data_IF_041241277982
#
_entry.id   IF_041241277982
#
_cell.length_a   1.000
_cell.length_b   1.000
_cell.length_c   1.000
_cell.angle_alpha   90.00
_cell.angle_beta   90.00
_cell.angle_gamma   90.00
#
_symmetry.space_group_name_H-M   'P 1'
#
loop_
_entity.id
_entity.type
_entity.pdbx_description
1 polymer ?
#
# COMPACT_ATOMS: atom_id res chain seq x y z
N UNK A 1 -24.54 -7.87 -10.01
CA UNK A 1 -25.53 -7.71 -11.73
C UNK A 1 -26.68 -7.96 -10.91
N UNK A 2 -27.12 -8.58 -9.74
CA UNK A 2 -28.28 -8.84 -9.39
C UNK A 2 -29.07 -8.48 -8.36
N UNK A 3 -28.45 -6.76 -8.23
CA UNK A 3 -28.74 -6.09 -6.29
C UNK A 3 -27.78 -6.60 -5.49
N UNK A 4 -27.20 -7.71 -5.44
CA UNK A 4 -26.41 -7.83 -4.38
C UNK A 4 -25.01 -7.43 -4.48
N UNK A 5 -24.18 -7.28 -3.34
CA UNK A 5 -22.68 -6.32 -2.96
C UNK A 5 -22.02 -7.62 -2.39
N UNK A 6 -21.10 -8.81 -3.20
CA UNK A 6 -21.02 -9.83 -2.15
C UNK A 6 -19.81 -9.51 -1.89
N UNK A 7 -19.06 -10.01 -0.49
CA UNK A 7 -17.85 -9.91 -0.27
C UNK A 7 -16.93 -11.05 -0.55
N UNK A 8 -16.07 -11.36 -1.24
CA UNK A 8 -15.94 -12.61 -1.49
C UNK A 8 -14.35 -12.49 -0.91
N UNK A 9 -14.11 -13.93 -0.42
CA UNK A 9 -12.43 -14.05 0.33
C UNK A 9 -11.71 -15.05 -0.47
N UNK A 10 -10.49 -14.29 -1.46
CA UNK A 10 -9.33 -15.12 -1.31
C UNK A 10 -8.01 -15.28 -0.32
N UNK A 11 -8.13 -16.46 1.11
CA UNK A 11 -7.21 -16.37 1.39
C UNK A 11 -6.36 -15.98 1.95
N UNK A 12 -5.60 -16.21 0.70
CA UNK A 12 -4.33 -16.28 0.55
C UNK A 12 -3.56 -15.09 -0.97
N UNK A 13 -3.38 -13.98 -0.82
CA UNK A 13 -3.53 -13.28 -2.11
C UNK A 13 -2.37 -13.85 -2.97
N UNK A 14 -1.99 -14.67 -2.74
CA UNK A 14 -0.49 -15.61 -3.82
C UNK A 14 -1.40 -16.19 -4.70
N UNK A 15 -2.60 -17.03 -4.20
CA UNK A 15 -3.54 -17.75 -5.04
C UNK A 15 -4.43 -16.77 -5.51
N UNK A 16 -4.88 -15.50 -6.29
CA UNK A 16 -4.83 -14.83 -6.62
C UNK A 16 -4.21 -15.17 -8.45
N UNK A 17 -3.16 -16.37 -8.61
CA UNK A 17 -2.72 -16.68 -9.65
C UNK A 17 -3.38 -18.02 -10.36
N UNK A 18 -4.00 -18.34 -9.32
CA UNK A 18 -4.95 -19.28 -9.91
C UNK A 18 -6.01 -19.01 -10.51
N UNK A 19 -7.12 -17.71 -10.18
CA UNK A 19 -8.48 -17.17 -10.54
C UNK A 19 -7.74 -16.06 -11.80
N UNK A 20 -6.92 -15.54 -12.00
CA UNK A 20 -6.22 -14.32 -12.14
C UNK A 20 -6.78 -14.09 -13.76
N UNK A 21 -7.63 -14.47 -14.51
CA UNK A 21 -8.02 -14.63 -15.86
C UNK A 21 -9.41 -14.03 -15.72
N UNK A 22 -9.88 -14.73 -14.48
CA UNK A 22 -11.10 -14.12 -14.30
C UNK A 22 -11.32 -13.05 -13.63
N UNK A 23 -10.46 -12.06 -12.47
CA UNK A 23 -10.11 -11.52 -12.21
C UNK A 23 -9.60 -10.34 -13.34
N UNK A 24 -8.97 -10.32 -13.61
CA UNK A 24 -8.09 -9.19 -14.77
C UNK A 24 -8.58 -9.29 -16.15
N UNK A 25 -9.79 -10.55 -16.61
CA UNK A 25 -10.36 -10.37 -18.67
C UNK A 25 -11.98 -10.16 -17.72
N UNK A 26 -12.20 -10.69 -17.02
CA UNK A 26 -14.19 -10.79 -16.38
C UNK A 26 -14.37 -9.68 -15.46
N UNK A 27 -13.94 -9.80 -14.24
CA UNK A 27 -14.60 -8.97 -12.99
C UNK A 27 -13.57 -7.57 -13.54
N UNK A 28 -12.56 -7.01 -14.14
CA UNK A 28 -12.32 -6.02 -14.32
C UNK A 28 -12.65 -5.01 -15.55
N UNK A 29 -13.10 -6.29 -16.41
CA UNK A 29 -14.03 -5.53 -17.81
C UNK A 29 -15.63 -5.67 -17.91
N UNK A 30 -16.04 -6.15 -16.92
CA UNK A 30 -17.58 -6.33 -16.83
C UNK A 30 -17.82 -4.76 -17.04
N UNK A 31 -17.64 -3.85 -16.85
CA UNK A 31 -18.32 -2.74 -16.72
C UNK A 31 -18.05 -1.91 -17.96
N UNK A 32 -16.78 -1.79 -18.24
CA UNK A 32 -16.56 -1.39 -19.54
C UNK A 32 -16.77 -1.96 -20.95
N UNK A 33 -17.19 -3.27 -21.14
CA UNK A 33 -17.61 -4.05 -21.49
C UNK A 33 -19.15 -4.05 -21.89
N UNK A 34 -20.03 -4.01 -20.97
CA UNK A 34 -21.13 -3.34 -21.48
C UNK A 34 -21.86 -1.74 -21.04
N UNK A 35 -20.73 -1.39 -21.67
CA UNK A 35 -20.69 0.47 -22.05
C UNK A 35 -21.17 0.83 -20.92
N UNK A 36 -21.66 0.37 -19.36
CA UNK A 36 -21.49 0.75 -18.52
C UNK A 36 -22.86 0.59 -17.89
N UNK A 37 -23.62 -0.15 -18.74
CA UNK A 37 -25.06 -0.39 -18.15
C UNK A 37 -25.11 -1.64 -16.85
N UNK A 38 -23.76 -2.70 -16.92
CA UNK A 38 -23.94 -3.23 -15.59
C UNK A 38 -22.44 -2.92 -14.43
N UNK A 39 -22.97 -3.06 -13.45
CA UNK A 39 -22.21 -1.86 -12.16
C UNK A 39 -21.59 -4.00 -11.39
N UNK A 40 -20.50 -3.82 -11.13
CA UNK A 40 -20.05 -5.20 -10.64
C UNK A 40 -19.70 -4.72 -9.07
N UNK A 41 -20.48 -3.86 -8.11
CA UNK A 41 -20.38 -4.37 -7.10
C UNK A 41 -19.38 -4.73 -5.86
N UNK A 42 -18.77 -5.51 -5.76
CA UNK A 42 -18.14 -6.97 -5.94
C UNK A 42 -16.43 -6.33 -4.80
N UNK A 43 -16.71 -7.03 -3.86
CA UNK A 43 -14.86 -7.17 -2.94
C UNK A 43 -14.61 -8.01 -2.97
N UNK A 44 -13.13 -8.35 -3.19
CA UNK A 44 -12.53 -9.42 -2.64
C UNK A 44 -11.39 -9.48 -1.77
N UNK A 45 -11.66 -9.69 -1.15
CA UNK A 45 -10.92 -9.06 0.23
C UNK A 45 -9.86 -11.01 0.00
N UNK A 46 -8.45 -10.32 0.41
CA UNK A 46 -7.72 -11.65 0.69
C UNK A 46 -6.27 -11.08 1.62
N UNK A 47 -5.75 -11.83 2.24
CA UNK A 47 -4.55 -11.99 3.64
C UNK A 47 -3.52 -11.88 2.44
N UNK A 48 -2.37 -11.14 2.62
CA UNK A 48 -1.33 -10.38 1.74
C UNK A 48 0.06 -10.51 2.19
N UNK A 49 0.90 -10.43 1.95
CA UNK A 49 1.98 -10.03 2.39
C UNK A 49 2.86 -11.09 3.50
N UNK A 50 4.14 -10.91 3.66
CA UNK A 50 4.93 -11.66 4.76
C UNK A 50 5.15 -11.62 5.51
N UNK A 51 6.27 -11.80 6.99
CA UNK A 51 5.91 -11.69 7.98
C UNK A 51 5.66 -12.59 9.15
N UNK A 52 4.71 -13.56 8.41
CA UNK A 52 4.00 -14.90 9.49
C UNK A 52 4.96 -16.05 9.18
N UNK A 53 5.90 -16.19 8.40
CA UNK A 53 6.69 -18.02 8.06
C UNK A 53 5.87 -18.42 7.53
N UNK A 54 5.22 -18.26 6.57
CA UNK A 54 4.50 -18.87 5.60
C UNK A 54 5.63 -19.40 4.12
N UNK A 55 6.49 -18.73 4.15
CA UNK A 55 7.54 -19.38 2.87
C UNK A 55 6.88 -18.68 1.64
N UNK A 56 7.43 -19.04 0.65
CA UNK A 56 7.62 -18.29 -0.66
C UNK A 56 6.35 -18.44 -1.40
N UNK A 57 5.17 -19.40 -1.15
CA UNK A 57 4.08 -19.63 -1.85
C UNK A 57 2.95 -18.67 -1.08
N UNK A 58 3.11 -18.21 0.27
CA UNK A 58 2.15 -18.10 0.98
C UNK A 58 2.45 -16.50 1.76
N UNK A 59 3.35 -16.08 0.96
CA UNK A 59 4.09 -14.44 1.57
C UNK A 59 4.06 -13.70 0.73
N UNK A 60 3.86 -13.90 -0.57
CA UNK A 60 3.71 -12.72 -1.55
C UNK A 60 2.63 -11.34 -1.38
N UNK A 61 3.58 -10.42 -1.58
CA UNK A 61 2.75 -8.71 -1.69
C UNK A 61 2.59 -9.07 -3.48
N UNK A 62 1.02 -8.78 -3.52
CA UNK A 62 1.13 -9.05 -4.86
C UNK A 62 -0.66 -7.88 -5.32
N UNK A 63 -0.75 -6.96 -4.21
CA UNK A 63 -1.60 -5.51 -4.79
C UNK A 63 -0.51 -4.85 -5.96
N UNK A 64 0.39 -4.88 -6.48
CA UNK A 64 0.76 -4.29 -7.41
C UNK A 64 0.55 -5.29 -8.90
N UNK A 65 0.30 -6.68 -8.94
CA UNK A 65 -0.27 -7.03 -9.91
C UNK A 65 -1.65 -6.77 -10.50
N UNK A 66 -2.54 -5.97 -9.08
CA UNK A 66 -3.84 -5.33 -9.64
C UNK A 66 -3.86 -3.64 -10.13
N UNK A 67 -2.70 -3.88 -9.52
CA UNK A 67 -2.30 -2.09 -10.40
C UNK A 67 -2.27 -1.92 -11.80
N UNK A 68 -2.03 -2.70 -12.38
CA UNK A 68 -1.77 -2.80 -13.70
C UNK A 68 -3.24 -2.92 -14.53
N UNK A 69 -4.10 -3.64 -14.11
CA UNK A 69 -4.99 -4.23 -14.43
C UNK A 69 -6.09 -2.46 -14.42
N UNK A 70 -6.56 -2.18 -15.65
CA UNK A 70 -7.84 -1.42 -15.71
C UNK A 70 -8.94 -1.79 -15.50
N UNK A 71 -9.52 -1.13 -14.29
CA UNK A 71 -11.15 -1.65 -14.11
C UNK A 71 -11.19 -2.18 -12.60
N UNK A 72 -9.76 -2.52 -11.99
CA UNK A 72 -9.68 -2.78 -10.18
C UNK A 72 -9.63 -1.06 -10.04
N UNK A 73 -10.12 -1.54 -8.34
CA UNK A 73 -9.64 -0.82 -7.76
C UNK A 73 -8.86 -1.68 -6.14
N UNK A 74 -7.83 -1.12 -5.78
CA UNK A 74 -6.41 -1.47 -5.13
C UNK A 74 -6.43 -0.83 -3.78
N UNK A 75 -7.10 -1.49 -2.64
CA UNK A 75 -6.63 -0.66 -1.30
C UNK A 75 -6.23 -1.85 -0.40
N UNK A 76 -5.24 -1.48 0.33
CA UNK A 76 -4.56 -2.13 2.13
C UNK A 76 -4.60 -1.22 2.83
N UNK A 77 -5.04 -1.26 3.62
CA UNK A 77 -5.49 -0.37 5.34
C UNK A 77 -4.18 -0.88 5.78
N UNK A 78 -3.88 -0.15 7.16
CA UNK A 78 -2.69 0.04 8.07
C UNK A 78 -3.06 -0.17 9.33
N UNK A 79 -4.39 0.31 9.73
CA UNK A 79 -4.98 0.65 10.70
C UNK A 79 -6.54 -0.17 11.05
N UNK A 80 -6.89 -0.69 12.19
CA UNK A 80 -8.28 -0.88 12.11
C UNK A 80 -9.50 -0.22 12.07
N UNK A 81 -9.13 1.10 12.13
CA UNK A 81 -10.04 2.40 12.19
C UNK A 81 -10.16 2.15 10.06
N UNK A 82 -9.03 2.13 9.53
CA UNK A 82 -9.19 2.06 8.09
C UNK A 82 -9.31 1.02 7.52
N UNK A 83 -9.43 -0.40 7.88
CA UNK A 83 -10.11 -1.33 7.88
C UNK A 83 -11.71 -1.31 7.93
N UNK A 84 -12.23 -0.57 8.83
CA UNK A 84 -13.64 -0.39 8.78
C UNK A 84 -13.84 0.49 7.86
N UNK A 85 -13.50 1.51 7.77
CA UNK A 85 -13.37 2.77 6.85
C UNK A 85 -13.74 2.57 5.31
N UNK A 86 -11.91 1.74 5.14
CA UNK A 86 -12.06 1.56 3.28
C UNK A 86 -13.12 0.39 3.27
N UNK A 87 -13.13 -0.85 4.13
CA UNK A 87 -14.25 -2.44 3.33
C UNK A 87 -15.28 -1.49 3.47
N UNK A 88 -15.90 -0.40 4.33
CA UNK A 88 -17.39 0.34 4.13
C UNK A 88 -17.13 0.62 2.89
N UNK A 89 -16.69 1.77 2.19
CA UNK A 89 -16.37 2.45 1.60
C UNK A 89 -16.63 1.50 0.03
N UNK A 90 -15.79 0.41 0.16
CA UNK A 90 -15.39 -0.76 -0.64
C UNK A 90 -17.33 -1.55 -1.13
N UNK A 91 -17.29 -1.70 -0.16
CA UNK A 91 -18.94 -2.54 -0.31
C UNK A 91 -19.79 -1.48 -0.95
N UNK A 92 -19.59 -0.37 -1.07
CA UNK A 92 -20.66 1.01 -1.54
C UNK A 92 -20.28 1.08 -2.72
N UNK A 93 -18.88 0.67 -3.54
CA UNK A 93 -18.94 1.41 -4.34
C UNK A 93 -18.95 0.50 -5.69
N UNK A 94 -19.99 1.28 -7.13
CA UNK A 94 -20.41 0.48 -7.98
C UNK A 94 -19.34 -0.31 -8.60
N UNK A 95 -18.07 -0.38 -8.55
CA UNK A 95 -17.13 -0.98 -9.21
C UNK A 95 -16.05 -2.16 -8.27
N UNK A 96 -15.98 -3.31 -8.81
CA UNK A 96 -14.22 -4.25 -8.10
C UNK A 96 -13.72 -3.56 -7.16
N UNK A 97 -13.57 -3.88 -6.08
CA UNK A 97 -12.90 -4.03 -5.35
C UNK A 97 -11.55 -4.81 -4.92
N UNK A 98 -10.44 -4.77 -5.16
CA UNK A 98 -9.25 -5.77 -4.14
C UNK A 98 -9.02 -5.02 -2.88
N UNK A 99 -9.53 -5.80 -2.09
CA UNK A 99 -8.67 -5.26 -0.61
C UNK A 99 -7.95 -6.39 0.25
N UNK A 100 -6.62 -5.56 0.16
CA UNK A 100 -5.95 -6.14 0.67
C UNK A 100 -5.20 -6.48 2.33
N UNK A 101 -5.53 -7.15 2.97
CA UNK A 101 -5.33 -7.13 4.18
C UNK A 101 -3.93 -8.14 4.41
N UNK A 102 -2.80 -7.25 5.67
CA UNK A 102 -1.30 -7.94 5.61
C UNK A 102 -1.88 -8.65 7.05
N UNK A 103 -0.99 -10.02 6.76
CA UNK A 103 -1.34 -10.93 7.66
C UNK A 103 -0.50 -10.61 9.05
N UNK A 104 0.11 -9.84 8.97
CA UNK A 104 0.80 -9.56 10.02
C UNK A 104 0.30 -8.22 11.05
N UNK A 105 -0.63 -7.82 10.44
CA UNK A 105 -1.26 -7.15 11.23
C UNK A 105 -2.66 -7.35 11.86
N UNK A 106 -3.14 -8.38 11.99
CA UNK A 106 -4.34 -8.88 11.72
C UNK A 106 -4.30 -9.11 13.50
N UNK A 107 -3.21 -9.05 14.26
CA UNK A 107 -3.28 -9.10 15.84
C UNK A 107 -3.08 -7.58 16.27
N UNK A 108 -3.24 -6.42 15.42
CA UNK A 108 -2.87 -5.09 15.95
C UNK A 108 -4.17 -4.46 16.21
N UNK A 109 -4.02 -4.04 17.31
CA UNK A 109 -5.09 -3.40 18.32
C UNK A 109 -5.06 -1.73 18.28
N UNK A 110 -6.39 -1.04 17.97
CA UNK A 110 -6.20 0.65 17.63
C UNK A 110 -7.75 1.01 18.05
N UNK A 111 -7.93 2.66 18.15
CA UNK A 111 -9.18 3.00 18.20
C UNK A 111 -9.64 2.69 16.92
N UNK A 112 -11.04 2.63 17.20
CA UNK A 112 -12.07 2.34 16.16
C UNK A 112 -13.38 3.16 16.21
N UNK A 113 -13.33 4.36 14.92
CA UNK A 113 -14.84 5.23 15.51
C UNK A 113 -15.80 4.34 15.47
N UNK A 114 -16.43 4.82 16.59
CA UNK A 114 -18.10 4.15 17.23
C UNK A 114 -19.13 4.35 15.80
N UNK A 115 -20.08 3.91 15.41
CA UNK A 115 -21.22 4.28 14.49
C UNK A 115 -20.48 4.16 13.10
N UNK A 116 -20.93 5.24 12.03
CA UNK A 116 -20.69 4.91 10.63
C UNK A 116 -19.45 5.63 10.63
N UNK A 117 -18.48 4.93 10.01
CA UNK A 117 -17.24 5.63 9.71
C UNK A 117 -16.77 4.76 8.16
N UNK A 118 -16.49 5.69 7.40
CA UNK A 118 -16.25 5.62 5.43
C UNK A 118 -15.22 6.55 5.59
N UNK A 119 -14.06 5.86 4.75
CA UNK A 119 -12.43 6.12 4.57
C UNK A 119 -13.22 6.18 3.30
N UNK A 120 -12.79 7.23 2.15
CA UNK A 120 -12.97 7.60 0.47
C UNK A 120 -12.14 6.92 0.30
N UNK A 121 -11.85 5.93 -0.97
CA UNK A 121 -11.13 5.19 -1.84
C UNK A 121 -9.93 6.55 -2.69
N UNK A 122 -9.15 6.27 -2.88
CA UNK A 122 -8.36 7.25 -3.39
C UNK A 122 -7.82 8.32 -2.54
N UNK A 123 -7.68 8.36 -0.89
CA UNK A 123 -7.55 9.36 0.06
C UNK A 123 -6.43 8.63 0.95
N UNK A 124 -5.19 9.35 0.81
CA UNK A 124 -4.39 9.08 1.75
C UNK A 124 -3.93 9.70 3.02
N UNK A 125 -3.37 8.90 4.31
CA UNK A 125 -3.97 9.57 5.34
C UNK A 125 -1.96 10.41 5.49
N UNK A 126 -2.45 11.52 5.74
CA UNK A 126 -0.63 11.97 6.40
C UNK A 126 -0.72 11.77 8.07
N UNK A 127 -0.02 10.13 8.48
CA UNK A 127 0.02 10.45 10.00
C UNK A 127 0.72 11.21 10.88
N UNK A 128 2.01 12.15 10.00
CA UNK A 128 2.81 12.43 10.86
C UNK A 128 3.10 13.94 9.49
N UNK A 129 3.24 14.75 9.94
CA UNK A 129 3.57 16.11 9.60
C UNK A 129 5.19 16.37 9.64
N UNK A 130 6.11 16.32 8.97
CA UNK A 130 7.42 16.89 9.22
C UNK A 130 8.39 17.76 7.70
N UNK A 131 9.15 18.23 7.99
CA UNK A 131 10.00 19.22 6.99
C UNK A 131 10.73 18.66 6.14
N UNK A 132 11.94 17.97 6.43
CA UNK A 132 13.43 17.00 6.10
C UNK A 132 12.44 15.81 4.80
N UNK A 133 11.86 15.08 4.57
CA UNK A 133 11.95 13.96 4.36
C UNK A 133 10.57 13.50 4.01
N UNK A 134 9.67 13.15 3.05
CA UNK A 134 9.03 12.82 3.04
C UNK A 134 8.30 10.80 2.73
N UNK A 135 8.00 10.11 4.10
CA UNK A 135 7.90 8.43 3.67
C UNK A 135 6.94 8.50 3.23
N UNK A 136 6.45 7.70 2.16
CA UNK A 136 5.28 7.10 1.92
C UNK A 136 4.82 5.29 2.00
N UNK A 137 4.13 5.25 2.84
CA UNK A 137 4.28 3.44 2.99
C UNK A 137 2.72 2.57 2.80
N UNK A 138 2.88 1.49 2.71
CA UNK A 138 1.95 0.57 2.81
C UNK A 138 1.54 0.01 3.97
N UNK A 139 0.68 -0.56 4.18
CA UNK A 139 0.34 -1.68 5.53
C UNK A 139 1.14 -2.09 6.19
N UNK A 140 1.57 -2.64 6.43
CA UNK A 140 2.66 -3.43 7.02
C UNK A 140 4.05 -1.98 7.26
N UNK A 141 4.12 -1.63 6.45
CA UNK A 141 5.09 -0.54 6.42
C UNK A 141 4.96 0.69 6.93
N UNK A 142 3.57 1.07 6.97
CA UNK A 142 3.19 2.57 7.72
C UNK A 142 3.46 2.24 9.18
N UNK A 143 3.18 1.31 9.92
CA UNK A 143 4.00 1.31 11.61
C UNK A 143 5.40 1.30 11.47
N UNK A 144 5.96 0.71 10.90
CA UNK A 144 7.34 0.58 10.54
C UNK A 144 7.83 1.95 10.20
N UNK A 145 7.75 2.57 9.30
CA UNK A 145 7.55 4.08 8.66
C UNK A 145 7.38 4.77 9.93
N UNK A 146 6.30 5.12 10.68
CA UNK A 146 6.49 5.68 11.87
C UNK A 146 7.03 5.69 13.14
N UNK A 147 7.81 4.52 13.13
CA UNK A 147 9.04 3.99 13.94
C UNK A 147 9.97 4.34 13.67
N UNK A 148 10.50 4.15 12.47
CA UNK A 148 11.70 5.14 11.70
C UNK A 148 11.72 6.52 12.17
N UNK A 149 10.43 7.30 11.94
CA UNK A 149 10.37 8.27 11.99
C UNK A 149 10.51 8.95 13.50
N UNK A 150 10.28 8.19 14.27
CA UNK A 150 10.15 8.56 15.73
C UNK A 150 12.11 8.39 15.79
N UNK A 151 12.43 7.71 15.13
CA UNK A 151 13.89 7.52 15.37
C UNK A 151 15.28 8.21 15.20
N UNK A 152 14.45 8.91 13.66
CA UNK A 152 14.87 9.84 12.84
C UNK A 152 15.24 11.26 13.81
N UNK A 153 13.81 11.55 14.51
CA UNK A 153 13.67 12.58 14.89
C UNK A 153 14.71 13.06 16.59
N UNK A 154 14.72 11.62 17.06
CA UNK A 154 15.56 11.63 18.50
C UNK A 154 16.53 11.42 18.54
N UNK A 155 16.88 10.50 17.57
CA UNK A 155 18.67 10.29 17.74
C UNK A 155 19.47 11.09 16.15
N UNK A 156 18.87 11.59 15.31
CA UNK A 156 19.25 12.16 13.99
C UNK A 156 18.80 13.66 13.81
N UNK A 157 17.56 14.33 14.38
CA UNK A 157 17.16 15.49 14.56
C UNK A 157 16.44 15.80 12.87
N UNK A 158 16.07 14.41 12.48
CA UNK A 158 15.05 14.53 11.34
C UNK A 158 13.94 14.30 10.91
N UNK A 159 13.15 15.50 10.77
CA UNK A 159 12.03 15.49 10.43
C UNK A 159 11.21 14.78 9.45
N UNK A 160 10.66 13.89 9.59
CA UNK A 160 9.54 13.04 8.46
C UNK A 160 8.59 13.35 8.90
N UNK A 161 7.34 13.81 7.63
CA UNK A 161 6.53 13.46 7.26
C UNK A 161 5.99 12.19 6.96
N UNK A 162 5.06 10.99 7.47
CA UNK A 162 4.81 9.87 7.14
C UNK A 162 3.19 9.74 6.64
N UNK A 163 3.20 9.25 5.10
CA UNK A 163 1.96 9.23 4.53
C UNK A 163 1.47 7.84 4.78
N UNK A 164 0.42 7.42 5.11
CA UNK A 164 -0.30 6.17 4.86
C UNK A 164 -0.83 6.08 3.31
N UNK A 165 -0.15 5.43 2.54
CA UNK A 165 -1.22 5.70 0.85
C UNK A 165 -2.55 4.91 0.86
N UNK A 166 -2.82 4.20 1.75
CA UNK A 166 -4.56 3.45 1.85
C UNK A 166 -4.65 2.21 0.25
N UNK A 167 -4.34 3.74 -0.65
CA UNK A 167 -5.15 3.37 -2.28
C UNK A 167 -4.26 3.22 -2.84
N UNK A 168 -4.18 2.36 -3.85
CA UNK A 168 -2.84 2.12 -5.24
C UNK A 168 -3.52 2.36 -6.19
N UNK A 169 -5.23 2.60 -6.39
CA UNK A 169 -5.99 2.28 -7.38
C UNK A 169 -7.70 2.54 -6.37
N UNK A 170 -7.74 3.87 -6.52
CA UNK A 170 -7.16 5.33 -7.21
C UNK A 170 -6.23 5.77 -6.03
N UNK A 171 -4.86 6.53 -6.62
CA UNK A 171 -3.77 6.70 -5.96
C UNK A 171 -4.25 8.11 -5.77
N UNK A 172 -3.83 8.46 -4.51
CA UNK A 172 -3.97 10.24 -4.10
C UNK A 172 -2.27 11.16 -4.38
N UNK A 173 -2.60 10.64 -5.94
CA UNK A 173 -1.21 11.63 -6.58
C UNK A 173 -1.45 12.83 -5.85
N UNK A 174 -2.24 13.78 -5.62
CA UNK A 174 -2.22 15.51 -4.72
C UNK A 174 -1.24 15.51 -3.86
N UNK A 175 -2.18 14.58 -2.63
CA UNK A 175 -1.38 14.70 -1.46
C UNK A 175 0.40 13.78 -0.93
N UNK A 176 0.54 12.97 -1.91
CA UNK A 176 1.89 12.45 -2.11
C UNK A 176 2.82 13.83 -2.75
N UNK A 177 2.44 14.33 -3.85
CA UNK A 177 3.13 15.32 -4.45
C UNK A 177 3.11 16.66 -3.73
N UNK A 178 2.07 17.45 -2.89
CA UNK A 178 2.25 18.36 -2.17
C UNK A 178 2.98 17.89 -0.75
N UNK A 179 3.01 16.77 -0.25
CA UNK A 179 4.07 16.44 0.62
C UNK A 179 5.44 16.59 0.54
N UNK A 180 5.33 15.75 -0.83
CA UNK A 180 6.97 15.59 -1.68
C UNK A 180 7.50 17.32 -1.46
N UNK A 181 7.05 18.13 -2.11
CA UNK A 181 7.15 19.19 -2.61
C UNK A 181 7.97 20.31 -1.51
N UNK A 182 7.01 19.97 -0.17
CA UNK A 182 7.48 20.82 1.22
C UNK A 182 9.03 20.22 1.80
N UNK A 183 9.10 18.81 0.95
CA UNK A 183 10.23 18.23 2.07
C UNK A 183 11.52 18.13 1.43
N UNK A 184 11.22 18.58 -0.27
CA UNK A 184 12.24 18.23 -1.16
C UNK A 184 12.59 16.69 -1.48
N UNK A 185 11.97 15.76 -0.45
CA UNK A 185 12.76 14.35 -0.76
C UNK A 185 11.94 12.96 -0.60
N UNK A 186 12.05 12.39 -1.13
CA UNK A 186 11.36 11.39 -1.77
C UNK A 186 11.92 9.66 -0.74
N UNK A 187 11.25 9.03 0.00
CA UNK A 187 11.47 7.76 0.43
C UNK A 187 9.81 6.60 0.10
N UNK A 188 9.64 5.83 -0.63
CA UNK A 188 9.02 5.04 -0.29
C UNK A 188 9.50 3.35 0.05
N UNK A 189 8.20 2.78 0.90
CA UNK A 189 8.68 2.13 2.00
C UNK A 189 8.00 0.83 1.17
N UNK A 190 8.11 -0.36 0.65
CA UNK A 190 7.21 -1.27 0.32
C UNK A 190 7.80 -2.55 0.67
N UNK A 191 6.75 -3.61 0.97
CA UNK A 191 7.13 -5.04 0.73
C UNK A 191 7.22 -6.21 -0.07
N UNK A 192 6.72 -5.21 -1.59
CA UNK A 192 6.74 -5.09 -2.98
C UNK A 192 8.14 -5.87 -3.09
N UNK A 193 8.77 -6.47 -3.84
CA UNK A 193 10.43 -6.45 -4.33
C UNK A 193 10.49 -5.37 -5.12
N UNK A 194 11.62 -4.69 -5.52
CA UNK A 194 12.17 -3.48 -5.91
C UNK A 194 11.39 -3.62 -7.73
N UNK A 195 11.43 -4.33 -8.45
CA UNK A 195 11.10 -4.77 -9.85
C UNK A 195 9.13 -4.68 -9.70
N UNK A 196 9.22 -3.92 -10.47
CA UNK A 196 7.41 -3.54 -10.45
C UNK A 196 6.61 -3.47 -9.48
N UNK A 197 7.76 -2.68 -8.47
CA UNK A 197 6.70 -2.67 -6.52
C UNK A 197 6.14 -1.49 -7.49
N UNK A 198 4.95 -1.06 -6.46
CA UNK A 198 4.11 -0.03 -6.56
C UNK A 198 4.91 1.41 -6.19
N UNK A 199 5.69 1.92 -5.54
CA UNK A 199 6.65 2.73 -5.39
C UNK A 199 8.00 3.07 -6.68
N UNK A 200 7.51 2.40 -7.54
CA UNK A 200 8.14 2.81 -8.65
C UNK A 200 7.11 3.75 -9.65
N UNK A 201 5.93 3.61 -9.26
CA UNK A 201 4.63 3.97 -9.80
C UNK A 201 4.91 5.13 -9.00
N UNK A 202 5.52 5.92 -7.71
CA UNK A 202 5.39 7.46 -7.74
C UNK A 202 6.45 7.40 -7.85
N UNK A 203 7.26 7.07 -7.51
CA UNK A 203 8.53 7.49 -7.76
C UNK A 203 8.85 8.24 -9.23
N UNK A 204 8.13 7.56 -10.21
CA UNK A 204 7.72 8.01 -11.81
C UNK A 204 7.05 9.18 -11.74
N UNK A 205 6.04 9.46 -10.83
CA UNK A 205 5.06 10.46 -10.98
C UNK A 205 5.79 11.74 -10.68
N UNK A 206 6.53 11.55 -9.30
CA UNK A 206 7.03 12.59 -8.56
C UNK A 206 8.27 12.83 -9.10
N UNK A 207 9.05 11.99 -10.23
CA UNK A 207 9.96 12.50 -10.78
C UNK A 207 9.63 13.18 -11.93
N UNK A 208 8.46 13.29 -12.51
CA UNK A 208 7.64 14.12 -13.85
C UNK A 208 7.54 15.09 -13.63
N UNK A 209 6.76 15.08 -12.10
CA UNK A 209 6.21 16.22 -11.67
C UNK A 209 6.82 17.39 -10.82
N UNK A 210 7.71 16.71 -9.86
CA UNK A 210 8.30 17.64 -9.06
C UNK A 210 10.09 17.80 -9.19
N UNK A 211 10.62 17.04 -10.24
CA UNK A 211 11.88 17.20 -10.68
C UNK A 211 12.70 18.53 -10.33
N UNK A 212 12.51 19.63 -10.37
CA UNK A 212 13.04 20.59 -9.99
C UNK A 212 12.86 21.27 -8.42
N UNK A 213 12.00 20.59 -7.99
CA UNK A 213 11.77 20.69 -6.29
C UNK A 213 12.49 19.44 -5.40
N UNK A 214 13.12 18.53 -6.51
CA UNK A 214 13.52 17.33 -5.44
C UNK A 214 15.53 17.95 -4.82
N UNK A 215 15.39 17.97 -3.77
CA UNK A 215 17.18 18.21 -3.10
C UNK A 215 18.27 16.86 -3.50
N UNK A 216 17.48 16.05 -3.96
CA UNK A 216 18.44 14.34 -3.93
C UNK A 216 17.19 13.56 -4.72
N UNK A 217 17.64 12.46 -4.80
CA UNK A 217 17.75 11.18 -5.62
C UNK A 217 16.52 10.70 -4.36
N UNK A 218 15.19 9.86 -5.28
CA UNK A 218 14.24 9.59 -4.74
C UNK A 218 14.58 7.89 -4.40
N UNK A 219 14.07 7.67 -3.37
CA UNK A 219 14.84 6.46 -2.27
C UNK A 219 13.91 5.53 -2.29
N UNK A 220 13.90 4.10 -2.85
CA UNK A 220 13.08 2.83 -2.63
C UNK A 220 13.77 2.11 -1.74
N UNK A 221 12.68 1.57 -0.31
CA UNK A 221 13.29 0.71 0.47
C UNK A 221 12.44 -0.79 0.32
N UNK A 222 12.74 -1.56 -0.39
CA UNK A 222 11.40 -2.66 -0.60
C UNK A 222 12.39 -4.31 -0.27
N UNK A 223 11.70 -5.17 -0.54
CA UNK A 223 12.18 -6.61 -0.33
C UNK A 223 12.71 -6.64 -1.74
N UNK A 224 14.22 -7.66 -1.08
CA UNK A 224 14.75 -8.17 -2.40
C UNK A 224 13.97 -8.94 -3.27
N UNK A 225 14.31 -8.95 -4.93
CA UNK A 225 13.86 -9.93 -5.59
C UNK A 225 14.28 -11.12 -5.55
N UNK A 226 13.53 -11.71 -4.43
CA UNK A 226 13.96 -12.88 -4.12
C UNK A 226 12.26 -13.76 -3.79
N UNK A 227 12.18 -14.75 -3.63
CA UNK A 227 10.87 -15.59 -2.66
C UNK A 227 11.58 -15.65 -1.41
N UNK A 228 10.11 -15.17 -0.51
CA UNK A 228 10.58 -15.06 0.98
C UNK A 228 10.89 -16.38 1.90
N UNK A 229 11.66 -16.23 2.27
CA UNK A 229 11.73 -17.58 3.38
C UNK A 229 10.99 -17.65 4.68
N UNK A 230 10.88 -19.23 4.87
CA UNK A 230 9.81 -19.17 5.80
C UNK A 230 11.12 -19.61 7.46
N UNK A 231 12.22 -19.43 6.83
CA UNK A 231 12.98 -19.02 8.41
C UNK A 231 12.95 -17.84 9.13
N UNK A 232 12.55 -18.05 10.17
CA UNK A 232 12.57 -16.56 11.13
C UNK A 232 13.62 -15.19 10.29
N UNK A 233 14.59 -15.81 11.03
CA UNK A 233 15.84 -15.02 10.96
C UNK A 233 15.99 -14.56 8.73
N UNK A 234 16.03 -15.09 8.27
CA UNK A 234 16.03 -14.85 6.80
C UNK A 234 14.58 -14.06 6.30
N UNK A 235 13.69 -14.47 6.43
CA UNK A 235 12.00 -13.30 6.17
C UNK A 235 12.24 -11.78 6.68
N UNK A 236 12.98 -11.81 8.09
CA UNK A 236 12.86 -10.76 9.03
C UNK A 236 14.39 -9.92 8.27
N UNK A 237 15.51 -10.49 7.41
CA UNK A 237 16.65 -9.85 6.64
C UNK A 237 15.95 -9.04 5.63
N UNK A 238 14.66 -10.10 5.04
CA UNK A 238 13.91 -9.58 3.74
C UNK A 238 12.96 -8.46 3.93
N UNK A 239 12.33 -8.50 4.52
CA UNK A 239 10.89 -7.21 4.78
C UNK A 239 11.60 -6.53 5.37
N UNK A 240 11.26 -4.86 4.53
CA UNK A 240 12.06 -3.65 5.37
C UNK A 240 11.61 -3.26 6.76
N UNK A 241 12.18 -3.30 7.07
CA UNK A 241 12.06 -2.62 9.11
C UNK A 241 12.44 -1.36 9.20
N UNK A 242 12.48 -0.81 10.29
CA UNK A 242 12.50 0.25 10.87
C UNK A 242 13.95 1.01 10.49
N UNK A 243 14.85 0.14 10.74
CA UNK A 243 16.21 0.55 10.75
C UNK A 243 16.77 0.57 9.29
N UNK A 244 16.18 -0.37 8.36
CA UNK A 244 16.79 0.08 6.78
C UNK A 244 15.63 1.32 6.05
N UNK A 245 14.88 1.71 6.80
CA UNK A 245 13.81 3.52 6.61
C UNK A 245 15.07 4.25 7.15
N UNK A 246 15.74 4.22 8.17
CA UNK A 246 16.45 5.08 9.03
C UNK A 246 17.80 5.15 8.02
N UNK A 247 18.50 4.55 7.91
CA UNK A 247 19.95 4.12 7.40
C UNK A 247 19.24 5.02 5.31
N UNK A 248 18.16 4.67 4.82
CA UNK A 248 17.72 5.12 3.71
C UNK A 248 17.58 6.84 3.79
N UNK A 249 17.11 6.93 4.96
CA UNK A 249 16.60 8.13 4.69
C UNK A 249 17.85 9.33 5.47
N UNK A 250 18.67 8.50 6.07
CA UNK A 250 20.42 9.09 6.68
C UNK A 250 21.27 9.43 5.35
N UNK A 251 21.26 8.50 4.17
CA UNK A 251 21.68 8.14 2.94
C UNK A 251 21.53 9.77 2.17
N UNK A 252 20.25 9.86 2.23
CA UNK A 252 19.66 11.37 1.56
C UNK A 252 20.09 12.74 2.06
N UNK A 253 20.69 12.44 3.63
CA UNK A 253 20.46 13.84 4.04
C UNK A 253 22.16 14.09 3.83
N UNK A 254 22.91 13.01 3.71
CA UNK A 254 24.49 13.54 3.53
C UNK A 254 24.63 14.05 1.92
#
# INVERSE_FOLDING_TARGET
MTGLKPVAEIMFSDFFAVCWDIVANEIAKTRYMTDGQVELPLVIRSGNGGGSRFGAQHSQSVENWAMAIPGLKVVAPASPADVKGLLAASIRDPDPVLFFEQKSLYGTKGEVPEGEHVVELGKADVLRSGTDVTICALALMVPRAMKAAETLEAEHGISATVIDVRSLVPLDTQTILSETEKTGRLVTVEENPRLCGWGAEIASIVAEELFWSLDGPIVRVTTPHVPLSASDNLEDMQIPNADRIVDAVKGLAD
#
